data_IF_300516349513
#
_entry.id   IF_300516349513
#
_cell.length_a   1.000
_cell.length_b   1.000
_cell.length_c   1.000
_cell.angle_alpha   90.00
_cell.angle_beta   90.00
_cell.angle_gamma   90.00
#
_symmetry.space_group_name_H-M   'P 1'
#
loop_
_entity.id
_entity.type
_entity.pdbx_description
1 polymer ?
#
# COMPACT_ATOMS: atom_id res chain seq x y z
N UNK A 1 10.89 -3.36 23.47
CA UNK A 1 10.98 -2.82 23.19
C UNK A 1 11.17 -2.50 23.52
N UNK A 2 10.71 -1.90 23.36
CA UNK A 2 10.60 -1.62 23.26
C UNK A 2 10.30 -0.11 23.33
N UNK A 3 10.80 -0.67 23.60
CA UNK A 3 10.47 0.37 23.60
C UNK A 3 10.04 1.24 23.18
N UNK A 4 10.32 0.97 23.06
CA UNK A 4 10.17 2.36 22.50
C UNK A 4 9.26 2.44 22.11
N UNK A 5 8.43 3.33 21.98
CA UNK A 5 7.81 3.47 22.19
C UNK A 5 7.59 4.80 21.22
N UNK A 6 8.51 5.34 21.15
CA UNK A 6 9.24 7.18 20.38
C UNK A 6 10.04 6.29 19.28
N UNK A 7 9.80 5.47 18.87
CA UNK A 7 10.78 4.51 18.18
C UNK A 7 9.84 3.96 16.62
N UNK A 8 9.51 4.54 15.27
CA UNK A 8 9.01 4.20 14.39
C UNK A 8 9.61 2.96 13.70
N UNK A 9 9.02 2.09 13.32
CA UNK A 9 9.48 0.80 12.69
C UNK A 9 10.08 1.09 11.27
N UNK A 10 11.40 0.71 11.13
CA UNK A 10 11.54 0.77 9.62
C UNK A 10 10.58 0.30 8.38
N UNK A 11 10.55 0.82 7.28
CA UNK A 11 9.93 0.28 6.25
C UNK A 11 9.87 -1.55 6.24
N UNK A 12 11.17 -1.64 6.06
CA UNK A 12 11.44 -3.10 5.78
C UNK A 12 10.42 -4.42 6.74
N UNK A 13 11.02 -3.37 8.21
CA UNK A 13 10.30 -4.34 9.07
C UNK A 13 9.55 -4.45 9.33
N UNK A 14 8.52 -3.35 9.12
CA UNK A 14 7.16 -3.11 8.95
C UNK A 14 6.34 -3.93 8.25
N UNK A 15 6.71 -4.31 6.50
CA UNK A 15 6.83 -4.82 5.89
C UNK A 15 6.25 -6.60 5.95
N UNK A 16 7.64 -6.42 6.63
CA UNK A 16 7.25 -8.10 7.25
C UNK A 16 6.51 -8.32 8.16
N UNK A 17 5.99 -7.41 8.99
CA UNK A 17 5.08 -7.90 10.04
C UNK A 17 3.60 -7.40 10.05
N UNK A 18 3.70 -6.87 8.61
CA UNK A 18 2.39 -6.22 8.07
C UNK A 18 1.73 -8.01 7.20
N UNK A 19 2.87 -8.70 6.10
CA UNK A 19 2.34 -9.69 5.81
C UNK A 19 2.18 -11.01 6.80
N UNK A 20 2.74 -11.36 7.94
CA UNK A 20 2.48 -12.02 8.74
C UNK A 20 1.13 -11.77 9.41
N UNK A 21 0.59 -10.32 9.57
CA UNK A 21 -0.77 -10.01 10.07
C UNK A 21 -1.77 -10.76 9.04
N UNK A 22 -1.18 -10.60 7.67
CA UNK A 22 -1.98 -11.09 6.43
C UNK A 22 -2.51 -12.56 6.43
N UNK A 23 -1.17 -12.99 6.66
CA UNK A 23 -1.40 -14.39 6.31
C UNK A 23 -1.65 -14.95 7.86
N UNK A 24 -1.65 -14.69 9.21
CA UNK A 24 -2.46 -15.35 10.24
C UNK A 24 -3.65 -14.86 10.51
N UNK A 25 -3.82 -13.21 10.39
CA UNK A 25 -4.93 -12.81 11.33
C UNK A 25 -6.17 -12.89 10.13
N UNK A 26 -5.31 -12.61 8.92
CA UNK A 26 -6.49 -12.43 7.51
C UNK A 26 -6.93 -13.51 6.78
N UNK A 27 -5.88 -14.84 7.21
CA UNK A 27 -5.82 -15.35 6.26
C UNK A 27 -5.53 -15.07 4.94
N UNK A 28 -4.67 -14.59 4.36
CA UNK A 28 -5.30 -14.02 3.02
C UNK A 28 -3.95 -15.04 2.35
N UNK A 29 -4.33 -15.90 1.22
CA UNK A 29 -3.60 -16.57 0.15
C UNK A 29 -1.73 -16.35 0.17
N UNK A 30 -1.22 -17.37 0.00
CA UNK A 30 -0.04 -17.41 -0.10
C UNK A 30 0.50 -16.10 -1.70
N UNK A 31 -0.47 -16.39 -2.42
CA UNK A 31 -0.21 -15.48 -3.60
C UNK A 31 -0.79 -13.88 -3.58
N UNK A 32 -1.55 -13.79 -2.77
CA UNK A 32 -1.85 -12.37 -2.39
C UNK A 32 -0.57 -12.01 -1.27
N UNK A 33 -0.19 -12.26 -0.37
CA UNK A 33 0.96 -11.82 0.51
C UNK A 33 2.35 -11.66 -0.37
N UNK A 34 2.43 -12.49 -1.88
CA UNK A 34 3.70 -12.98 -2.88
C UNK A 34 3.57 -11.14 -3.56
N UNK A 35 2.04 -11.09 -3.63
CA UNK A 35 2.13 -10.08 -4.97
C UNK A 35 2.32 -8.65 -3.69
N UNK A 36 1.69 -8.13 -2.35
CA UNK A 36 1.55 -7.79 -1.81
C UNK A 36 3.20 -7.67 -1.25
N UNK A 37 3.91 -8.06 -1.34
CA UNK A 37 5.38 -8.03 -0.79
C UNK A 37 6.30 -7.35 -2.06
N UNK A 38 5.87 -7.76 -3.22
CA UNK A 38 6.49 -7.05 -4.06
C UNK A 38 5.78 -5.47 -4.42
N UNK A 39 4.58 -5.47 -3.93
CA UNK A 39 4.11 -3.80 -4.43
C UNK A 39 4.68 -3.28 -3.25
N UNK A 40 5.05 -3.73 -1.88
CA UNK A 40 5.38 -3.08 -0.99
C UNK A 40 6.89 -2.73 -1.15
N UNK A 41 7.99 -3.70 -1.77
CA UNK A 41 9.20 -3.70 -1.89
C UNK A 41 9.06 -2.48 -3.24
N UNK A 42 8.60 -2.25 -3.74
CA UNK A 42 8.75 -0.99 -4.49
C UNK A 42 9.08 0.36 -3.99
N UNK A 43 8.00 0.38 -3.56
CA UNK A 43 7.86 1.62 -2.08
C UNK A 43 9.30 1.50 -1.43
N UNK A 44 10.08 0.39 -0.86
CA UNK A 44 11.84 0.57 -0.45
C UNK A 44 12.38 1.03 -1.53
N UNK A 45 12.23 0.53 -2.96
CA UNK A 45 12.99 0.99 -3.83
C UNK A 45 13.22 2.41 -4.63
N UNK A 46 11.68 3.43 -4.08
CA UNK A 46 11.31 4.36 -4.16
C UNK A 46 11.95 5.26 -3.05
N UNK A 47 11.61 5.01 -1.69
CA UNK A 47 12.07 5.52 -0.96
C UNK A 47 12.88 5.36 0.13
N UNK A 48 13.32 4.11 -0.04
CA UNK A 48 14.40 4.07 0.84
C UNK A 48 13.85 3.32 2.26
N UNK A 49 14.83 2.63 3.44
CA UNK A 49 13.91 1.89 3.88
C UNK A 49 13.79 3.18 5.52
N UNK A 50 13.08 3.53 5.57
CA UNK A 50 12.67 4.65 6.28
C UNK A 50 11.93 4.50 7.55
N UNK A 51 11.99 5.20 8.40
CA UNK A 51 10.91 4.87 9.84
C UNK A 51 9.80 5.51 8.99
N UNK A 52 8.69 4.88 9.28
CA UNK A 52 7.29 5.04 8.95
C UNK A 52 7.16 5.71 8.86
N UNK A 53 7.12 6.60 10.33
CA UNK A 53 6.01 8.07 10.49
C UNK A 53 6.51 8.99 9.98
N UNK A 54 8.08 8.57 8.71
CA UNK A 54 8.46 9.47 8.17
C UNK A 54 7.54 9.89 6.73
N UNK A 55 6.86 9.18 6.93
CA UNK A 55 5.82 9.09 5.23
C UNK A 55 4.85 10.14 5.21
N UNK A 56 4.84 11.16 4.61
CA UNK A 56 4.13 12.02 3.95
C UNK A 56 3.12 11.72 2.55
N UNK A 57 2.01 12.57 2.82
CA UNK A 57 1.54 12.59 1.28
C UNK A 57 2.16 13.25 0.39
N UNK A 58 3.58 14.19 0.50
CA UNK A 58 4.06 14.54 -0.42
C UNK A 58 4.51 13.43 -0.67
N UNK A 59 5.50 12.55 -0.16
CA UNK A 59 5.87 11.30 -0.51
C UNK A 59 5.11 10.40 -1.43
N UNK A 60 3.82 10.02 -0.80
CA UNK A 60 2.97 9.47 -1.69
C UNK A 60 2.77 9.93 -3.08
N UNK A 61 2.77 11.69 -3.24
CA UNK A 61 2.68 12.23 -4.13
C UNK A 61 3.95 11.75 -5.44
N UNK A 62 5.06 11.85 -4.66
CA UNK A 62 6.29 11.15 -5.84
C UNK A 62 6.30 10.06 -6.37
N UNK A 63 5.79 9.31 -5.08
CA UNK A 63 5.63 7.76 -5.23
C UNK A 63 4.72 7.68 -6.65
N UNK A 64 3.67 8.00 -6.45
CA UNK A 64 2.64 7.68 -7.75
C UNK A 64 3.66 8.15 -9.23
N UNK A 65 4.22 9.42 -9.15
CA UNK A 65 4.54 9.90 -10.54
C UNK A 65 5.96 8.87 -10.88
N UNK A 66 6.70 8.59 -9.67
CA UNK A 66 7.95 7.27 -9.86
C UNK A 66 7.31 6.25 -10.34
N UNK A 67 5.94 5.67 -10.23
CA UNK A 67 5.15 4.56 -10.55
C UNK A 67 4.96 4.70 -12.02
N UNK A 68 4.51 6.25 -12.45
CA UNK A 68 3.90 6.29 -13.53
C UNK A 68 4.91 6.03 -14.56
N UNK A 69 6.07 6.60 -14.16
CA UNK A 69 7.42 6.79 -15.33
C UNK A 69 7.62 5.52 -15.30
N UNK A 70 7.53 4.28 -14.47
CA UNK A 70 8.36 3.39 -14.45
C UNK A 70 7.62 2.57 -15.22
N UNK A 71 6.42 2.37 -15.12
CA UNK A 71 5.51 2.10 -15.98
C UNK A 71 5.55 2.46 -17.67
N UNK A 72 5.93 3.57 -17.59
CA UNK A 72 6.58 4.14 -18.74
C UNK A 72 7.58 3.46 -19.74
N UNK A 73 8.54 3.05 -18.84
CA UNK A 73 9.43 2.21 -19.58
C UNK A 73 9.30 0.72 -19.72
N UNK A 74 8.29 0.15 -19.23
CA UNK A 74 7.89 -1.09 -19.44
C UNK A 74 6.86 -0.99 -20.26
N UNK A 75 6.60 -0.13 -20.46
CA UNK A 75 5.29 0.25 -20.74
C UNK A 75 3.97 -0.75 -20.56
N UNK A 76 3.48 -1.16 -21.64
CA UNK A 76 2.80 -1.40 -21.49
C UNK A 76 1.82 -2.06 -20.63
N UNK A 77 2.89 -2.30 -19.61
CA UNK A 77 2.40 -3.48 -18.87
C UNK A 77 2.00 -3.08 -17.79
N UNK A 78 1.97 -1.90 -17.08
CA UNK A 78 1.46 -1.16 -16.32
C UNK A 78 0.70 -0.32 -16.22
N UNK A 79 -0.64 -0.53 -15.80
CA UNK A 79 -1.83 0.39 -16.35
C UNK A 79 -2.00 0.78 -15.16
N UNK A 80 -3.61 1.99 -14.95
CA UNK A 80 -3.96 2.46 -13.81
C UNK A 80 -3.66 1.14 -12.83
N UNK A 81 -4.75 0.64 -13.18
CA UNK A 81 -4.87 -0.54 -12.06
C UNK A 81 -4.00 -1.01 -11.26
N UNK A 82 -2.48 -1.59 -12.46
CA UNK A 82 -1.90 -1.53 -11.48
C UNK A 82 -0.60 -1.00 -10.50
N UNK A 83 -0.81 0.20 -11.34
CA UNK A 83 -0.38 1.44 -10.24
C UNK A 83 -1.52 1.23 -8.64
N UNK A 84 -2.77 1.19 -9.02
CA UNK A 84 -3.92 0.94 -7.53
C UNK A 84 -3.43 0.20 -6.89
N UNK A 85 -2.90 -1.09 -7.19
CA UNK A 85 -2.49 -2.32 -6.52
C UNK A 85 -1.65 -2.11 -5.95
N UNK A 86 -0.61 -1.17 -6.19
CA UNK A 86 0.68 -0.91 -5.19
C UNK A 86 0.06 -0.13 -4.43
N UNK A 87 -0.84 0.97 -4.79
CA UNK A 87 -1.27 2.12 -3.61
C UNK A 87 -2.06 1.26 -2.37
N UNK A 88 -3.30 0.28 -3.09
CA UNK A 88 -4.30 -0.51 -2.37
C UNK A 88 -2.98 -0.73 -1.38
N UNK A 89 -2.40 -1.41 -1.47
CA UNK A 89 -0.77 -2.63 -0.75
C UNK A 89 -0.59 -1.50 0.64
N UNK A 90 -0.24 -0.40 0.07
CA UNK A 90 0.23 0.83 1.19
C UNK A 90 -0.81 0.88 1.82
N UNK A 91 -1.84 0.77 1.50
CA UNK A 91 -3.27 2.01 2.05
C UNK A 91 -3.02 0.73 2.66
N UNK A 92 -3.45 -0.66 3.04
CA UNK A 92 -3.55 -1.38 4.00
C UNK A 92 -2.68 -1.91 4.90
N UNK A 93 -1.26 -1.27 4.72
CA UNK A 93 -0.22 -1.73 5.60
C UNK A 93 -0.41 -0.59 6.16
N UNK A 94 -0.62 0.49 5.88
CA UNK A 94 -0.99 2.06 6.81
C UNK A 94 -2.14 1.67 7.81
N UNK A 95 -3.48 1.32 7.65
CA UNK A 95 -4.64 1.07 8.25
C UNK A 95 -3.84 0.11 9.79
N UNK A 96 -3.01 -1.17 9.01
CA UNK A 96 -2.17 -2.33 9.71
C UNK A 96 -2.02 -1.40 11.00
N UNK A 97 -1.29 -0.40 10.70
CA UNK A 97 -0.24 0.39 11.75
C UNK A 97 -1.58 1.49 12.71
N UNK A 98 -2.59 1.66 11.62
CA UNK A 98 -3.51 2.58 13.08
C UNK A 98 -4.16 1.12 14.11
N UNK A 99 -4.29 0.14 12.95
CA UNK A 99 -4.59 -0.88 14.41
C UNK A 99 -3.96 -1.54 15.10
N UNK A 100 -2.75 -1.06 15.44
CA UNK A 100 -1.56 -1.87 16.37
C UNK A 100 -1.01 -0.55 16.48
N UNK A 101 -1.59 1.03 16.47
CA UNK A 101 -1.04 2.02 17.05
C UNK A 101 0.35 2.54 16.82
N UNK A 102 0.99 2.02 15.96
CA UNK A 102 1.78 2.78 15.22
C UNK A 102 1.59 4.17 14.59
N UNK A 103 2.82 4.96 15.12
CA UNK A 103 1.89 5.90 14.31
C UNK A 103 2.52 6.51 12.84
N UNK A 104 1.67 6.66 11.74
CA UNK A 104 1.94 6.80 10.57
C UNK A 104 0.77 7.43 9.84
N UNK A 105 1.02 7.86 8.43
CA UNK A 105 0.32 8.78 7.85
C UNK A 105 -1.07 8.20 7.50
N UNK A 106 -2.03 8.69 7.98
CA UNK A 106 -3.86 8.00 7.60
C UNK A 106 -3.82 7.66 6.51
N UNK A 107 -4.03 6.18 6.38
CA UNK A 107 -4.79 5.49 5.01
C UNK A 107 -5.24 6.43 4.51
N UNK A 108 -6.73 7.26 4.93
CA UNK A 108 -7.10 8.04 3.73
C UNK A 108 -6.41 9.09 3.20
N UNK A 109 -5.15 9.22 3.58
CA UNK A 109 -4.40 9.73 2.58
C UNK A 109 -4.05 9.70 1.06
N UNK A 110 -4.06 8.09 1.14
CA UNK A 110 -3.53 7.82 -0.17
C UNK A 110 -5.27 7.48 -0.94
N UNK A 111 -4.87 8.33 -1.59
CA UNK A 111 -6.47 8.50 -3.10
C UNK A 111 -5.77 7.31 -3.94
N UNK A 112 -6.79 6.56 -4.80
CA UNK A 112 -6.64 5.74 -5.70
C UNK A 112 -6.74 6.59 -7.28
N UNK A 113 -6.23 6.37 -8.36
CA UNK A 113 -6.48 6.80 -9.37
C UNK A 113 -8.29 6.00 -9.65
N UNK A 114 -8.86 7.25 -10.27
CA UNK A 114 -10.11 6.42 -10.66
C UNK A 114 -9.61 6.09 -12.42
N UNK A 115 -10.11 4.97 -12.59
CA UNK A 115 -9.97 4.29 -13.98
C UNK A 115 -11.52 5.04 -14.06
N UNK A 116 -11.14 6.02 -15.32
CA UNK A 116 -12.13 6.29 -16.02
C UNK A 116 -13.25 5.84 -15.99
N UNK A 117 -13.90 6.30 -15.44
CA UNK A 117 -14.75 5.75 -16.11
C UNK A 117 -15.08 5.43 -15.49
N UNK A 118 -16.28 5.30 -15.24
CA UNK A 118 -17.05 5.62 -14.92
C UNK A 118 -18.10 4.73 -15.06
N UNK A 119 -17.20 3.55 -15.21
CA UNK A 119 -18.21 2.70 -15.51
C UNK A 119 -18.08 2.09 -13.63
N UNK A 120 -17.31 2.68 -12.98
CA UNK A 120 -17.90 2.80 -11.52
C UNK A 120 -18.84 2.93 -11.27
N UNK A 121 -19.97 3.99 -12.04
CA UNK A 121 -20.56 4.06 -11.51
C UNK A 121 -21.92 3.13 -11.54
N UNK A 122 -21.84 1.77 -11.95
CA UNK A 122 -22.48 0.80 -12.17
C UNK A 122 -22.23 -0.05 -11.18
N UNK A 123 -21.29 -0.34 -10.16
CA UNK A 123 -20.86 -0.88 -9.11
C UNK A 123 -21.84 -0.32 -8.19
N UNK A 124 -22.84 -1.44 -7.69
CA UNK A 124 -23.28 -1.16 -6.28
C UNK A 124 -22.16 -1.19 -5.15
N UNK A 125 -22.79 -0.84 -3.82
CA UNK A 125 -21.84 -0.58 -2.89
C UNK A 125 -21.07 -2.13 -2.60
N UNK A 126 -22.51 -2.94 -2.57
CA UNK A 126 -21.69 -3.95 -2.06
C UNK A 126 -20.82 -4.78 -3.24
N UNK A 127 -21.20 -4.63 -4.42
CA UNK A 127 -19.99 -5.10 -5.59
C UNK A 127 -18.57 -4.42 -4.97
N UNK A 128 -18.58 -3.63 -5.21
CA UNK A 128 -17.53 -3.31 -4.50
C UNK A 128 -16.81 -3.67 -3.37
N UNK A 129 -17.47 -3.64 -2.52
CA UNK A 129 -17.39 -4.45 -1.17
C UNK A 129 -17.09 -5.77 -1.25
N UNK A 130 -17.19 -6.35 -1.35
CA UNK A 130 -16.94 -8.05 -2.24
C UNK A 130 -15.53 -7.55 -3.34
N UNK A 131 -15.23 -7.07 -3.71
CA UNK A 131 -14.19 -7.13 -4.49
C UNK A 131 -13.32 -7.01 -3.58
N UNK A 132 -13.36 -6.28 -2.43
CA UNK A 132 -12.21 -5.79 -1.44
C UNK A 132 -12.38 -6.63 -0.34
N UNK A 133 -13.09 -7.44 -0.37
CA UNK A 133 -13.43 -7.89 0.88
C UNK A 133 -12.36 -9.17 0.99
#
# INVERSE_FOLDING_TARGET
MSQNKNSSPYLSELIVDFLEYLEIEQNRSQNTIRNYHLYLNRLVEFWGDEPINKLTAETIRKYRLWLNRLEGKDAENLGVSTRNYHLIALRHMLKYCAKVDIEALAPDKIELAHSTRKEVTFLSQDELERLFA
#
